data_IF_796151335370
#
_entry.id   IF_796151335370
#
_cell.length_a   1.000
_cell.length_b   1.000
_cell.length_c   1.000
_cell.angle_alpha   90.00
_cell.angle_beta   90.00
_cell.angle_gamma   90.00
#
_symmetry.space_group_name_H-M   'P 1'
#
loop_
_entity.id
_entity.type
_entity.pdbx_description
1 polymer ?
#
# COMPACT_ATOMS: atom_id res chain seq x y z
N UNK A 1 -10.81 29.43 28.09
CA UNK A 1 -9.76 28.83 28.53
C UNK A 1 -9.55 27.50 27.56
N UNK A 2 -8.50 27.20 26.65
CA UNK A 2 -8.27 25.93 25.87
C UNK A 2 -8.20 24.59 27.45
N UNK A 3 -8.82 23.39 27.17
CA UNK A 3 -8.84 22.52 27.78
C UNK A 3 -7.47 21.96 27.19
N UNK A 4 -6.76 21.26 28.82
CA UNK A 4 -5.16 21.23 28.65
C UNK A 4 -5.37 19.72 27.60
N UNK A 5 -6.70 18.69 27.21
CA UNK A 5 -6.73 17.60 26.54
C UNK A 5 -6.51 18.16 25.00
N UNK A 6 -6.40 19.14 24.60
CA UNK A 6 -6.77 20.28 23.02
C UNK A 6 -4.66 19.96 22.64
N UNK A 7 -4.07 20.49 23.27
CA UNK A 7 -2.51 20.55 23.06
C UNK A 7 -2.36 18.95 23.55
N UNK A 8 -2.46 18.43 24.34
CA UNK A 8 -1.81 16.79 24.46
C UNK A 8 -2.71 15.84 22.87
N UNK A 9 -3.61 16.05 22.64
CA UNK A 9 -3.88 15.47 20.87
C UNK A 9 -3.35 15.78 19.88
N UNK A 10 -3.23 17.35 19.84
CA UNK A 10 -2.26 17.55 18.60
C UNK A 10 -0.78 17.65 19.00
N UNK A 11 -0.46 17.27 20.16
CA UNK A 11 0.80 17.20 20.35
C UNK A 11 1.57 14.83 19.58
N UNK A 12 0.36 14.46 20.30
CA UNK A 12 0.04 13.34 20.30
C UNK A 12 0.23 13.00 18.46
N UNK A 13 -0.67 13.92 17.56
CA UNK A 13 -1.17 13.46 16.46
C UNK A 13 0.58 14.20 15.90
N UNK A 14 1.07 14.63 15.82
CA UNK A 14 2.63 15.47 15.41
C UNK A 14 3.83 14.09 15.78
N UNK A 15 3.42 13.79 16.91
CA UNK A 15 4.63 12.60 17.62
C UNK A 15 4.39 11.65 16.65
N UNK A 16 3.10 11.07 16.60
CA UNK A 16 2.75 9.55 15.96
C UNK A 16 3.30 10.26 13.97
N UNK A 17 3.41 11.36 13.65
CA UNK A 17 3.44 11.98 12.33
C UNK A 17 5.09 11.53 12.25
N UNK A 18 6.05 12.45 12.85
CA UNK A 18 7.29 12.63 13.20
C UNK A 18 7.88 11.60 13.49
N UNK A 19 7.63 10.19 13.90
CA UNK A 19 7.41 8.88 14.64
C UNK A 19 7.87 7.93 13.24
N UNK A 20 6.74 8.18 12.72
CA UNK A 20 6.06 7.35 11.04
C UNK A 20 7.18 8.27 10.16
N UNK A 21 7.28 9.24 10.01
CA UNK A 21 8.39 9.66 9.13
C UNK A 21 9.94 8.99 9.19
N UNK A 22 10.58 8.95 10.51
CA UNK A 22 11.34 8.62 11.25
C UNK A 22 11.53 6.95 10.16
N UNK A 23 10.59 6.61 10.89
CA UNK A 23 10.81 4.87 10.40
C UNK A 23 10.71 4.93 8.52
N UNK A 24 9.80 6.03 7.78
CA UNK A 24 10.25 5.86 6.73
C UNK A 24 11.70 6.31 5.88
N UNK A 25 12.17 7.00 6.55
CA UNK A 25 13.15 7.73 5.99
C UNK A 25 14.28 6.59 6.78
N UNK A 26 14.47 5.81 7.68
CA UNK A 26 15.41 4.42 7.58
C UNK A 26 15.29 3.78 6.76
N UNK A 27 13.64 3.41 6.41
CA UNK A 27 13.76 2.51 4.72
C UNK A 27 13.67 3.25 3.74
N UNK A 28 14.21 4.54 3.72
CA UNK A 28 14.18 5.03 2.78
C UNK A 28 15.58 4.75 1.25
N UNK A 29 16.51 3.88 1.89
CA UNK A 29 17.80 2.77 1.47
C UNK A 29 17.14 1.88 0.53
N UNK A 30 16.38 1.20 1.06
CA UNK A 30 15.78 -0.17 0.85
C UNK A 30 14.67 0.13 -0.44
N UNK A 31 13.82 1.14 -0.65
CA UNK A 31 13.08 1.47 -1.62
C UNK A 31 14.06 2.42 -2.73
N UNK A 32 14.97 2.98 -2.34
CA UNK A 32 16.07 3.53 -3.40
C UNK A 32 16.13 2.78 -5.09
N UNK A 33 15.69 3.26 -5.77
CA UNK A 33 15.91 2.36 -6.84
C UNK A 33 15.20 1.45 -7.44
N UNK A 34 13.80 0.87 -6.82
CA UNK A 34 12.83 0.63 -6.89
C UNK A 34 11.83 1.63 -7.40
N UNK A 35 10.91 0.83 -7.98
CA UNK A 35 9.20 0.97 -8.29
C UNK A 35 8.80 2.12 -6.98
N UNK A 36 8.85 0.91 -5.64
CA UNK A 36 8.64 1.26 -4.56
C UNK A 36 8.71 2.68 -3.25
N UNK A 37 9.82 3.26 -4.55
CA UNK A 37 10.35 4.67 -4.37
C UNK A 37 9.08 5.82 -4.35
N UNK A 38 8.22 5.61 -5.52
CA UNK A 38 7.24 6.54 -5.87
C UNK A 38 5.84 6.17 -4.88
N UNK A 39 5.61 5.21 -4.19
CA UNK A 39 4.66 4.22 -3.29
C UNK A 39 5.51 4.69 -1.70
N UNK A 40 6.62 4.85 -1.48
CA UNK A 40 6.80 5.40 -0.27
C UNK A 40 6.99 7.16 -0.43
N UNK A 41 6.78 7.92 -1.13
CA UNK A 41 7.28 9.25 -1.00
C UNK A 41 5.56 9.64 -1.22
N UNK A 42 4.68 9.60 -1.35
CA UNK A 42 2.89 8.85 -1.64
C UNK A 42 2.79 9.18 0.33
N UNK A 43 3.48 7.99 0.44
CA UNK A 43 3.02 7.64 1.97
C UNK A 43 3.72 8.75 3.00
N UNK A 44 5.11 9.16 2.67
CA UNK A 44 5.28 10.66 3.53
C UNK A 44 4.39 11.44 3.49
N UNK A 45 3.44 12.14 2.58
CA UNK A 45 3.15 13.31 2.02
C UNK A 45 1.62 12.56 2.53
N UNK A 46 1.10 11.51 2.32
CA UNK A 46 -0.26 11.32 3.73
C UNK A 46 -0.13 10.91 4.96
N UNK A 47 1.34 10.79 5.59
CA UNK A 47 1.61 11.26 6.99
C UNK A 47 1.78 12.11 7.49
N UNK A 48 2.39 13.27 6.48
CA UNK A 48 2.51 14.97 6.35
C UNK A 48 1.02 15.40 6.48
N UNK A 49 -0.10 15.28 5.91
CA UNK A 49 -1.03 15.34 5.43
C UNK A 49 -2.11 15.00 6.96
N UNK A 50 -2.04 13.80 7.23
CA UNK A 50 -2.51 13.47 8.59
C UNK A 50 -2.24 14.10 9.89
N UNK A 51 -1.10 14.05 10.11
CA UNK A 51 -0.14 14.64 11.16
C UNK A 51 -0.95 16.17 11.35
N UNK A 52 -0.73 17.42 10.46
CA UNK A 52 -0.86 18.25 10.37
C UNK A 52 -2.21 18.77 10.28
N UNK A 53 -3.13 17.72 9.59
CA UNK A 53 -4.50 18.05 9.41
C UNK A 53 -4.94 17.73 10.77
N UNK A 54 -4.35 16.47 11.33
CA UNK A 54 -4.90 16.12 13.17
C UNK A 54 -4.57 17.62 14.08
N UNK A 55 -3.52 17.78 13.83
CA UNK A 55 -2.83 18.96 14.58
C UNK A 55 -3.53 20.28 14.43
N UNK A 56 -3.89 20.78 12.75
CA UNK A 56 -4.66 22.17 12.87
C UNK A 56 -6.23 21.77 13.20
N UNK A 57 -6.93 20.47 13.26
CA UNK A 57 -8.26 20.71 13.20
C UNK A 57 -8.75 21.22 15.32
N UNK A 58 -7.52 20.18 15.64
CA UNK A 58 -7.44 20.39 17.05
C UNK A 58 -7.27 21.79 17.87
N UNK A 59 -6.23 22.35 17.16
CA UNK A 59 -5.88 23.61 17.47
C UNK A 59 -6.86 24.84 16.79
N UNK A 60 -7.69 24.33 15.85
CA UNK A 60 -8.50 25.39 15.61
C UNK A 60 -9.98 25.49 16.20
N UNK A 61 -9.98 24.19 16.98
CA UNK A 61 -11.27 24.11 18.06
C UNK A 61 -12.93 23.33 17.22
N UNK A 62 -13.48 22.89 18.20
CA UNK A 62 -14.72 22.47 17.74
C UNK A 62 -16.04 23.06 17.24
N UNK A 63 -15.79 24.33 17.02
CA UNK A 63 -16.46 25.32 16.99
C UNK A 63 -17.16 25.79 15.53
N UNK A 64 -15.57 25.45 14.72
CA UNK A 64 -15.34 25.74 13.46
C UNK A 64 -15.80 24.03 12.29
N UNK A 65 -16.58 22.83 13.31
CA UNK A 65 -16.54 21.78 12.77
C UNK A 65 -17.51 21.53 11.18
N UNK A 66 -18.04 22.71 11.06
CA UNK A 66 -18.69 22.99 9.39
C UNK A 66 -17.90 23.17 8.56
N UNK A 67 -16.94 24.16 9.19
CA UNK A 67 -16.08 24.60 8.12
C UNK A 67 -14.55 24.21 7.77
N UNK A 68 -14.17 23.23 8.87
CA UNK A 68 -13.40 21.98 8.21
C UNK A 68 -13.74 20.85 7.97
N UNK A 69 -14.94 20.81 7.14
CA UNK A 69 -15.39 19.29 7.00
C UNK A 69 -14.70 19.12 5.83
N UNK A 70 -14.81 20.17 4.55
CA UNK A 70 -14.26 19.91 3.14
C UNK A 70 -12.60 19.43 3.51
N UNK A 71 -11.45 20.28 3.80
CA UNK A 71 -10.20 20.35 4.49
C UNK A 71 -10.34 18.72 5.11
N UNK A 72 -11.21 18.28 6.18
CA UNK A 72 -10.80 16.60 6.63
C UNK A 72 -11.11 15.43 5.67
N UNK A 73 -12.12 16.08 4.99
CA UNK A 73 -12.41 15.32 3.82
C UNK A 73 -11.56 15.03 2.53
N UNK A 74 -10.81 16.23 2.67
CA UNK A 74 -9.44 16.22 1.35
C UNK A 74 -8.20 15.71 1.86
N UNK A 75 -8.11 15.57 3.06
CA UNK A 75 -7.03 15.47 3.71
C UNK A 75 -7.33 13.67 4.17
N UNK A 76 -8.40 13.55 4.48
CA UNK A 76 -8.89 12.08 4.36
C UNK A 76 -8.17 11.06 3.21
N UNK A 77 -8.90 11.39 2.04
CA UNK A 77 -8.91 10.50 0.88
C UNK A 77 -7.10 10.75 0.41
N UNK A 78 -6.62 11.93 0.87
CA UNK A 78 -5.02 11.62 0.64
C UNK A 78 -4.51 10.35 1.00
N UNK A 79 -5.01 9.74 1.56
CA UNK A 79 -4.22 8.33 2.54
C UNK A 79 -4.59 7.41 1.32
N UNK A 80 -5.32 7.25 0.20
CA UNK A 80 -5.69 6.36 -0.97
C UNK A 80 -4.29 6.37 -1.72
N UNK A 81 -3.44 7.99 -1.54
CA UNK A 81 -2.47 8.15 -2.68
C UNK A 81 -1.25 7.31 -2.53
N UNK A 82 -0.56 6.89 -1.58
CA UNK A 82 0.14 5.36 -1.42
C UNK A 82 -0.36 4.20 -2.31
N UNK A 83 -1.30 3.43 -2.03
CA UNK A 83 -1.88 2.22 -2.37
C UNK A 83 -2.37 2.75 -3.98
N UNK A 84 -2.82 3.64 -4.08
CA UNK A 84 -2.79 4.21 -5.41
C UNK A 84 -1.13 4.48 -6.71
N UNK A 85 -0.67 4.92 -5.97
CA UNK A 85 1.32 4.92 -6.55
C UNK A 85 1.10 2.99 -6.26
N UNK A 86 0.67 2.42 -5.76
CA UNK A 86 1.36 0.84 -5.58
C UNK A 86 0.84 0.07 -6.67
N UNK A 87 -0.59 0.78 -7.22
CA UNK A 87 -0.98 -0.26 -8.46
C UNK A 87 -0.11 0.27 -9.64
N UNK A 88 0.41 1.40 -9.34
CA UNK A 88 1.34 1.86 -10.78
C UNK A 88 2.76 1.79 -10.85
N UNK A 89 3.32 0.62 -9.59
CA UNK A 89 4.53 0.45 -9.68
C UNK A 89 5.24 -0.58 -10.84
N UNK A 90 5.04 0.12 -11.81
CA UNK A 90 5.43 -0.84 -13.08
C UNK A 90 6.72 0.27 -14.05
N UNK A 91 7.62 0.00 -14.37
CA UNK A 91 8.99 0.46 -15.27
C UNK A 91 8.30 0.55 -16.35
N UNK A 92 8.65 1.57 -17.12
CA UNK A 92 8.66 2.54 -17.08
C UNK A 92 7.81 4.06 -16.54
N UNK A 93 6.85 3.23 -16.64
CA UNK A 93 5.37 4.26 -16.11
C UNK A 93 5.05 4.44 -14.75
N UNK A 94 6.61 4.33 -13.73
CA UNK A 94 6.11 4.65 -12.71
C UNK A 94 5.97 6.40 -12.25
N UNK A 95 6.92 7.02 -13.46
CA UNK A 95 6.83 8.94 -13.20
C UNK A 95 5.59 9.41 -13.80
N UNK A 96 5.08 8.58 -14.39
CA UNK A 96 3.99 9.03 -15.25
C UNK A 96 2.80 9.02 -14.37
N UNK A 97 2.80 7.82 -13.50
CA UNK A 97 2.05 7.19 -13.12
C UNK A 97 1.64 8.29 -11.64
N UNK A 98 2.57 8.93 -11.29
CA UNK A 98 2.28 9.80 -9.86
C UNK A 98 1.34 11.00 -10.81
N UNK A 99 0.92 11.77 -11.83
CA UNK A 99 0.35 12.03 -12.53
C UNK A 99 -0.85 11.81 -12.24
N UNK A 100 -1.31 10.35 -12.49
CA UNK A 100 -2.71 10.20 -12.34
C UNK A 100 -2.84 9.83 -10.73
N UNK A 101 -2.04 9.83 -9.86
CA UNK A 101 -2.56 9.87 -8.39
C UNK A 101 -2.78 10.92 -8.05
N UNK A 102 -2.06 11.89 -8.03
CA UNK A 102 -2.20 13.53 -8.11
C UNK A 102 -3.70 13.62 -8.92
N UNK A 103 -4.00 13.04 -9.80
CA UNK A 103 -5.45 13.68 -10.70
C UNK A 103 -6.43 12.84 -9.58
N UNK A 104 -6.04 11.40 -9.46
CA UNK A 104 -7.14 10.40 -8.72
C UNK A 104 -7.53 11.55 -7.20
N UNK A 105 -6.72 11.64 -6.63
CA UNK A 105 -6.71 12.77 -5.16
C UNK A 105 -7.57 13.91 -5.69
N UNK A 106 -7.30 14.61 -6.72
CA UNK A 106 -7.97 16.01 -7.04
C UNK A 106 -9.64 15.34 -7.61
N UNK A 107 -9.99 14.51 -8.30
CA UNK A 107 -11.27 13.73 -8.52
C UNK A 107 -11.58 13.80 -7.15
N UNK A 108 -11.24 13.13 -6.32
CA UNK A 108 -11.82 12.33 -5.04
C UNK A 108 -12.14 13.60 -4.12
N UNK A 109 -11.39 15.24 -3.90
CA UNK A 109 -10.95 15.88 -3.60
C UNK A 109 -12.12 17.15 -3.98
N UNK A 110 -12.54 16.80 -5.26
CA UNK A 110 -13.63 17.53 -6.17
C UNK A 110 -14.74 17.70 -5.28
N UNK A 111 -15.70 17.19 -4.68
CA UNK A 111 -16.64 17.27 -3.55
C UNK A 111 -16.33 18.41 -2.42
N UNK A 112 -15.42 18.15 -1.94
CA UNK A 112 -14.83 19.34 -1.03
C UNK A 112 -14.40 20.56 -1.42
N UNK A 113 -13.61 20.54 -2.77
CA UNK A 113 -13.34 21.84 -3.60
C UNK A 113 -14.39 22.48 -3.47
N UNK A 114 -15.57 21.93 -4.13
CA UNK A 114 -17.01 22.68 -4.68
C UNK A 114 -17.47 23.47 -3.13
N UNK A 115 -17.88 22.38 -2.07
CA UNK A 115 -18.24 23.46 -0.60
C UNK A 115 -17.19 24.02 -0.56
N UNK A 116 -16.03 23.83 -0.19
CA UNK A 116 -14.99 25.32 0.17
C UNK A 116 -14.84 26.44 -0.48
N UNK A 117 -15.31 26.57 -1.92
CA UNK A 117 -15.08 27.25 -2.95
C UNK A 117 -16.39 28.24 -3.76
N UNK A 118 -17.40 26.98 -3.78
CA UNK A 118 -18.68 28.09 -4.19
C UNK A 118 -19.55 27.94 -3.07
N UNK A 119 -19.65 27.18 -1.68
CA UNK A 119 -20.84 26.99 -1.22
C UNK A 119 -20.19 26.71 0.02
N UNK A 120 -19.65 27.72 0.64
CA UNK A 120 -19.05 27.77 2.19
C UNK A 120 -20.10 27.76 3.04
N UNK A 121 -19.95 26.65 4.31
CA UNK A 121 -20.94 26.61 4.91
C UNK A 121 -21.93 25.72 4.80
N UNK A 122 -22.12 25.07 3.33
CA UNK A 122 -22.85 24.07 3.25
C UNK A 122 -22.30 22.77 3.91
N UNK A 123 -23.34 21.72 4.21
CA UNK A 123 -22.80 20.23 4.80
C UNK A 123 -22.14 19.54 3.54
N UNK A 124 -20.87 19.04 3.79
CA UNK A 124 -20.74 17.99 2.48
C UNK A 124 -21.97 16.71 1.93
N UNK A 125 -22.18 17.01 0.96
CA UNK A 125 -23.36 15.92 0.84
C UNK A 125 -22.66 14.96 -0.42
N UNK A 126 -21.82 13.72 0.48
CA UNK A 126 -21.81 12.66 -0.67
C UNK A 126 -22.79 12.01 -0.89
N UNK A 127 -22.95 11.79 -2.62
CA UNK A 127 -23.76 10.28 -2.78
C UNK A 127 -23.15 9.21 -2.32
N UNK A 128 -24.26 8.36 -2.31
CA UNK A 128 -24.14 7.00 -1.84
C UNK A 128 -23.50 6.38 -2.97
N UNK A 129 -23.40 6.82 -3.77
CA UNK A 129 -22.51 5.92 -4.94
C UNK A 129 -21.02 5.83 -4.71
N UNK A 130 -20.73 7.65 -4.81
CA UNK A 130 -18.83 7.93 -4.04
C UNK A 130 -18.61 7.54 -2.73
N UNK A 131 -19.69 7.38 -1.77
CA UNK A 131 -18.99 6.53 -0.37
C UNK A 131 -19.04 5.30 -0.94
N UNK A 132 -19.89 4.50 -1.68
CA UNK A 132 -19.44 3.16 -1.81
C UNK A 132 -18.16 3.17 -2.88
N UNK A 133 -17.38 3.71 -3.38
CA UNK A 133 -16.40 3.70 -4.44
C UNK A 133 -15.59 4.14 -3.37
N UNK A 134 -15.56 4.86 -2.14
CA UNK A 134 -14.34 4.98 -1.46
C UNK A 134 -14.59 3.47 -0.36
N UNK A 135 -15.68 2.99 -0.36
CA UNK A 135 -15.48 1.79 0.36
C UNK A 135 -14.86 0.69 -0.35
N UNK A 136 -14.90 0.92 -1.41
CA UNK A 136 -13.85 -0.25 -2.16
C UNK A 136 -12.59 -0.21 -2.09
N UNK A 137 -11.94 1.10 -2.38
CA UNK A 137 -10.78 1.56 -2.41
C UNK A 137 -10.31 0.96 -0.91
N UNK A 138 -10.77 1.55 0.22
CA UNK A 138 -10.81 0.63 1.82
C UNK A 138 -10.22 -0.80 1.88
N UNK A 139 -11.65 -1.44 0.97
CA UNK A 139 -11.53 -3.00 1.16
C UNK A 139 -10.40 -3.45 0.31
N UNK A 140 -10.17 -2.78 -1.17
CA UNK A 140 -9.36 -3.68 -2.00
C UNK A 140 -7.90 -3.15 -1.69
N UNK A 141 -7.65 -2.23 -0.46
CA UNK A 141 -5.93 -1.85 0.10
C UNK A 141 -6.22 -3.27 0.81
N UNK A 142 -7.05 -3.34 2.09
CA UNK A 142 -7.22 -4.27 2.68
C UNK A 142 -6.78 -6.07 2.37
N UNK A 143 -7.44 -5.97 1.30
CA UNK A 143 -7.60 -7.27 0.69
C UNK A 143 -6.41 -7.78 -0.01
N UNK A 144 -5.41 -6.48 -0.64
CA UNK A 144 -3.88 -6.58 -1.49
C UNK A 144 -2.77 -6.76 -0.25
N UNK A 145 -2.94 -6.84 0.87
CA UNK A 145 -2.23 -7.18 1.85
C UNK A 145 -3.09 -8.33 2.99
N UNK A 146 -3.96 -8.56 2.51
CA UNK A 146 -4.28 -9.84 2.95
C UNK A 146 -3.36 -11.16 2.34
N UNK A 147 -2.82 -11.84 3.27
CA UNK A 147 -2.17 -12.70 2.97
C UNK A 147 -0.42 -12.37 2.62
N UNK A 148 0.03 -11.65 2.74
CA UNK A 148 1.40 -11.11 2.82
C UNK A 148 1.70 -11.18 4.12
N UNK A 149 3.22 -10.95 4.22
CA UNK A 149 3.20 -10.85 5.77
C UNK A 149 3.74 -9.95 6.29
N UNK A 150 2.91 -9.03 5.94
CA UNK A 150 2.27 -7.22 6.51
C UNK A 150 0.94 -7.43 6.06
N UNK A 151 -0.16 -8.52 6.80
CA UNK A 151 -1.28 -8.20 6.32
C UNK A 151 -2.13 -7.69 7.99
N UNK A 152 -1.27 -7.06 8.82
CA UNK A 152 -1.57 -6.02 10.20
C UNK A 152 -1.23 -4.67 10.04
N UNK A 153 -0.44 -4.54 8.80
CA UNK A 153 -0.78 -2.92 8.16
C UNK A 153 -2.14 -2.92 7.43
N UNK A 154 -2.21 -3.85 6.81
CA UNK A 154 -3.04 -3.02 5.77
C UNK A 154 -4.72 -3.20 6.65
N UNK A 155 -4.81 -3.92 7.60
CA UNK A 155 -5.69 -3.99 8.44
C UNK A 155 -5.96 -2.50 9.19
N UNK A 156 -4.79 -1.84 9.97
CA UNK A 156 -4.28 -0.68 10.80
C UNK A 156 -4.60 0.07 9.59
N UNK A 157 -4.01 0.47 8.33
CA UNK A 157 -4.57 1.47 7.73
C UNK A 157 -5.88 1.63 7.15
N UNK A 158 -6.54 0.50 6.86
CA UNK A 158 -8.09 0.24 6.43
C UNK A 158 -8.70 0.37 7.43
N UNK A 159 -8.53 0.62 8.68
CA UNK A 159 -9.01 0.90 10.40
C UNK A 159 -9.20 2.60 10.04
N UNK A 160 -8.04 3.04 10.10
CA UNK A 160 -7.66 4.53 9.87
C UNK A 160 -8.81 5.46 8.75
N UNK A 161 -8.82 4.67 7.59
CA UNK A 161 -9.25 5.34 6.76
C UNK A 161 -10.89 4.59 6.87
N UNK A 162 -11.34 4.18 7.20
CA UNK A 162 -12.90 3.95 7.82
C UNK A 162 -13.29 4.91 8.66
N UNK A 163 -12.28 4.86 10.18
CA UNK A 163 -12.80 6.46 11.18
C UNK A 163 -12.84 7.46 9.95
N UNK A 164 -11.84 7.83 9.56
CA UNK A 164 -12.05 9.09 9.08
C UNK A 164 -12.98 9.49 8.22
N UNK A 165 -13.07 8.59 7.26
CA UNK A 165 -14.46 8.35 6.36
C UNK A 165 -15.74 7.93 6.76
N UNK A 166 -15.91 7.77 7.90
CA UNK A 166 -17.20 6.80 8.44
C UNK A 166 -18.24 8.07 8.38
N UNK A 167 -18.50 9.09 8.17
CA UNK A 167 -19.89 9.76 7.75
C UNK A 167 -19.69 9.45 6.32
N UNK A 168 -19.12 9.30 5.84
CA UNK A 168 -18.97 9.32 4.12
C UNK A 168 -19.26 8.11 3.66
N UNK A 169 -19.23 7.11 4.42
CA UNK A 169 -19.55 5.78 4.14
C UNK A 169 -20.68 4.94 4.07
N UNK A 170 -21.45 4.85 3.21
CA UNK A 170 -23.06 3.91 3.12
C UNK A 170 -23.35 3.21 4.30
N UNK A 171 -22.35 2.44 5.09
CA UNK A 171 -22.89 1.49 5.94
C UNK A 171 -22.20 1.60 7.20
N UNK A 172 -21.36 3.17 7.13
CA UNK A 172 -21.17 3.18 8.64
C UNK A 172 -21.78 4.48 9.63
N UNK A 173 -22.04 5.58 8.46
CA UNK A 173 -22.87 6.58 8.84
C UNK A 173 -22.51 7.43 10.63
N UNK A 174 -21.57 7.04 10.55
CA UNK A 174 -21.20 7.24 12.19
C UNK A 174 -20.20 8.61 12.22
N UNK A 175 -21.01 9.70 13.00
CA UNK A 175 -19.81 10.98 12.94
C UNK A 175 -18.89 10.37 14.30
N UNK A 176 -17.76 11.21 13.92
CA UNK A 176 -16.66 10.67 14.89
C UNK A 176 -15.93 12.02 15.00
N UNK A 177 -16.21 12.09 16.21
CA UNK A 177 -15.46 13.71 16.24
C UNK A 177 -14.30 13.91 16.39
N UNK A 178 -13.68 15.35 16.69
CA UNK A 178 -12.21 15.37 16.05
C UNK A 178 -11.15 14.83 16.82
N UNK A 179 -11.53 14.11 18.30
CA UNK A 179 -10.76 12.57 18.58
C UNK A 179 -9.91 11.63 17.53
N UNK A 180 -11.17 11.43 16.39
CA UNK A 180 -10.67 10.37 15.52
C UNK A 180 -9.28 10.71 14.78
N UNK A 181 -9.01 11.79 14.46
CA UNK A 181 -7.91 12.05 13.70
C UNK A 181 -5.99 12.17 14.99
N UNK A 182 -6.26 11.94 15.57
CA UNK A 182 -5.36 11.83 16.68
C UNK A 182 -4.93 10.10 17.00
N UNK A 183 -5.91 9.84 17.28
CA UNK A 183 -6.32 8.39 17.16
C UNK A 183 -5.89 7.09 15.65
N UNK A 184 -6.45 8.05 14.94
CA UNK A 184 -6.41 7.93 13.36
C UNK A 184 -4.52 7.55 13.15
N UNK A 185 -3.49 8.81 13.49
CA UNK A 185 -2.29 9.10 13.65
C UNK A 185 -1.41 8.31 14.07
N UNK A 186 -1.87 8.31 15.51
CA UNK A 186 -1.70 6.67 16.36
C UNK A 186 -1.81 5.10 16.00
N UNK A 187 -2.34 4.74 14.86
CA UNK A 187 -3.32 3.56 14.39
C UNK A 187 -2.18 3.56 12.97
N UNK A 188 -1.93 4.89 11.97
CA UNK A 188 -0.90 4.90 11.66
C UNK A 188 0.43 4.43 11.61
N UNK A 189 0.99 5.51 12.47
CA UNK A 189 2.40 5.17 13.13
C UNK A 189 2.37 3.44 13.38
N UNK A 190 0.94 2.95 14.29
CA UNK A 190 1.59 1.26 14.60
C UNK A 190 1.63 0.73 13.04
N UNK A 191 1.10 0.69 12.28
CA UNK A 191 0.06 0.34 10.71
C UNK A 191 1.91 0.64 9.97
N UNK A 192 2.61 1.69 9.93
CA UNK A 192 3.69 1.87 9.37
C UNK A 192 4.55 1.63 10.43
N UNK A 193 5.36 1.10 11.18
CA UNK A 193 6.09 0.51 12.15
C UNK A 193 6.15 -1.25 11.52
N UNK A 194 4.98 -1.43 11.86
CA UNK A 194 4.71 -3.06 11.39
C UNK A 194 5.06 -3.21 10.47
N UNK A 195 4.57 -2.36 8.68
CA UNK A 195 5.04 -2.52 7.90
C UNK A 195 6.30 -2.66 7.43
N UNK A 196 7.07 -1.60 8.10
CA UNK A 196 8.87 -1.73 8.25
C UNK A 196 9.40 -3.19 9.12
N UNK A 197 9.01 -3.11 10.45
CA UNK A 197 9.33 -4.60 11.08
C UNK A 197 8.98 -5.91 9.84
N UNK A 198 7.75 -6.24 9.49
CA UNK A 198 8.06 -6.98 8.72
C UNK A 198 8.53 -7.15 7.09
N UNK A 199 9.35 -6.05 6.60
CA UNK A 199 9.86 -5.66 5.52
C UNK A 199 11.41 -6.49 6.33
N UNK A 200 11.85 -5.76 7.28
CA UNK A 200 13.29 -6.71 8.06
C UNK A 200 13.17 -7.60 8.54
N UNK A 201 12.01 -8.40 8.49
CA UNK A 201 12.06 -10.14 9.26
C UNK A 201 12.98 -10.92 8.37
N UNK A 202 14.17 -10.98 8.79
CA UNK A 202 15.11 -12.00 8.20
C UNK A 202 14.15 -13.51 7.91
N UNK A 203 14.32 -14.11 7.08
CA UNK A 203 13.33 -15.27 6.79
C UNK A 203 14.81 -16.62 6.27
N UNK A 204 14.92 -16.63 7.70
CA UNK A 204 15.99 -18.03 8.11
C UNK A 204 15.66 -19.45 7.75
N UNK A 205 16.55 -20.19 7.01
CA UNK A 205 15.84 -21.22 6.52
C UNK A 205 15.14 -21.42 5.46
N UNK A 206 14.64 -20.19 4.30
CA UNK A 206 14.33 -20.54 3.57
C UNK A 206 15.47 -20.07 2.25
N UNK A 207 15.02 -20.68 1.44
CA UNK A 207 15.77 -20.54 -0.15
C UNK A 207 15.79 -19.05 -0.52
N UNK A 208 17.06 -18.80 -0.85
CA UNK A 208 17.46 -17.31 -1.41
C UNK A 208 16.53 -17.20 -2.42
N UNK A 209 16.14 -18.15 -3.42
CA UNK A 209 14.87 -17.66 -4.50
C UNK A 209 13.87 -17.16 -3.62
N UNK A 210 13.08 -18.07 -2.53
CA UNK A 210 11.85 -18.32 -1.99
C UNK A 210 11.94 -16.81 -1.23
N UNK A 211 13.19 -16.41 -0.92
CA UNK A 211 13.26 -15.30 -0.57
C UNK A 211 13.22 -13.85 -0.36
N UNK A 212 13.73 -13.95 -2.44
CA UNK A 212 13.46 -12.98 -3.18
C UNK A 212 12.06 -12.71 -3.29
N UNK A 213 11.11 -13.87 -4.03
CA UNK A 213 9.58 -13.67 -4.10
C UNK A 213 8.65 -13.41 -2.92
N UNK A 214 9.04 -13.87 -2.19
CA UNK A 214 8.04 -13.82 -0.89
C UNK A 214 8.59 -12.06 -0.12
N UNK A 215 9.38 -11.67 -0.36
CA UNK A 215 9.67 -10.09 -0.34
C UNK A 215 9.58 -9.26 -1.55
N UNK A 216 9.58 -9.64 -2.76
CA UNK A 216 8.36 -8.82 -3.64
C UNK A 216 7.28 -9.45 -3.48
N UNK A 217 6.03 -10.08 -2.73
CA UNK A 217 5.15 -10.24 -2.59
C UNK A 217 4.77 -9.15 -1.00
N UNK A 218 5.91 -9.68 -0.38
CA UNK A 218 5.25 -8.40 0.64
C UNK A 218 5.43 -7.53 0.73
N UNK A 219 6.10 -6.89 0.01
CA UNK A 219 6.11 -5.55 -0.81
C UNK A 219 5.02 -4.82 -1.74
N UNK A 220 4.88 -5.50 -2.54
CA UNK A 220 3.89 -5.22 -3.93
C UNK A 220 2.40 -5.86 -3.34
N UNK A 221 2.21 -6.50 -2.45
CA UNK A 221 0.83 -7.18 -2.52
C UNK A 221 0.46 -8.14 -3.13
N UNK A 222 -0.62 -8.54 -2.74
CA UNK A 222 -1.35 -10.03 -3.16
C UNK A 222 -1.50 -9.93 -5.02
N UNK A 223 -2.15 -8.56 -5.58
CA UNK A 223 -2.27 -8.21 -6.51
C UNK A 223 -1.38 -8.38 -7.64
N UNK A 224 -0.11 -7.78 -7.27
CA UNK A 224 0.81 -7.95 -8.22
C UNK A 224 1.90 -9.49 -8.14
N UNK A 225 1.86 -9.86 -6.81
CA UNK A 225 2.39 -11.00 -6.60
C UNK A 225 1.32 -12.24 -7.50
N UNK A 226 0.18 -12.19 -7.22
CA UNK A 226 -0.52 -13.37 -8.42
C UNK A 226 -0.31 -13.06 -9.89
N UNK A 227 -0.29 -11.60 -10.12
CA UNK A 227 0.09 -11.45 -11.34
C UNK A 227 1.58 -12.16 -12.05
N UNK A 228 2.78 -11.55 -11.27
CA UNK A 228 3.93 -12.66 -11.11
C UNK A 228 3.71 -14.01 -11.36
N UNK A 229 3.35 -14.23 -10.73
CA UNK A 229 3.45 -15.36 -10.63
C UNK A 229 2.40 -16.30 -12.01
N UNK A 230 1.74 -15.97 -12.46
CA UNK A 230 1.11 -16.07 -13.11
C UNK A 230 1.74 -16.49 -15.23
N UNK A 231 2.73 -15.72 -14.73
CA UNK A 231 3.42 -15.01 -15.97
C UNK A 231 4.57 -15.70 -15.55
N UNK A 232 5.09 -15.80 -14.78
CA UNK A 232 5.95 -17.07 -14.76
C UNK A 232 5.60 -18.19 -14.44
N UNK A 233 4.89 -18.54 -14.31
CA UNK A 233 4.25 -20.34 -14.78
C UNK A 233 3.88 -20.11 -16.24
N UNK A 234 3.19 -19.84 -16.86
CA UNK A 234 2.81 -19.33 -18.20
C UNK A 234 4.33 -19.78 -18.97
N UNK A 235 5.42 -18.83 -18.79
CA UNK A 235 6.84 -18.90 -19.08
C UNK A 235 7.65 -20.36 -19.26
N UNK A 236 7.14 -20.70 -17.45
CA UNK A 236 7.42 -21.81 -17.12
C UNK A 236 7.15 -22.73 -18.00
N UNK A 237 5.83 -22.95 -18.00
CA UNK A 237 5.36 -23.90 -18.84
C UNK A 237 5.98 -23.72 -20.62
N UNK A 238 5.82 -22.98 -20.88
CA UNK A 238 6.24 -22.54 -22.51
C UNK A 238 7.26 -23.57 -22.80
N UNK A 239 8.04 -23.01 -21.79
CA UNK A 239 9.70 -23.52 -21.62
C UNK A 239 9.82 -25.29 -21.30
N UNK A 240 8.39 -25.69 -20.80
CA UNK A 240 8.91 -26.96 -20.18
C UNK A 240 9.88 -27.46 -19.34
N UNK A 241 9.80 -26.11 -18.28
CA UNK A 241 10.62 -25.86 -17.14
C UNK A 241 10.12 -27.04 -15.85
N UNK A 242 10.65 -27.93 -15.30
CA UNK A 242 10.34 -28.52 -14.12
C UNK A 242 9.79 -27.93 -12.69
N UNK A 243 9.24 -26.17 -12.98
CA UNK A 243 9.23 -25.90 -12.09
C UNK A 243 7.85 -24.58 -12.15
N UNK A 244 7.32 -24.72 -10.78
CA UNK A 244 6.19 -23.94 -10.68
C UNK A 244 6.39 -22.89 -9.58
N UNK A 245 5.66 -21.41 -9.60
CA UNK A 245 5.69 -20.15 -8.60
C UNK A 245 4.45 -20.26 -7.96
N UNK A 246 4.49 -20.79 -6.60
CA UNK A 246 3.52 -21.04 -5.50
C UNK A 246 3.53 -20.43 -5.11
N UNK A 247 2.38 -19.89 -4.00
CA UNK A 247 2.54 -18.65 -3.39
C UNK A 247 3.16 -18.73 -2.49
N UNK A 248 3.77 -19.79 -0.86
CA UNK A 248 5.03 -19.66 -0.67
C UNK A 248 6.32 -19.75 -0.86
N UNK A 249 6.31 -20.07 -2.31
CA UNK A 249 8.25 -20.17 -3.41
C UNK A 249 8.30 -20.93 -4.11
N UNK A 250 8.95 -21.17 -4.88
CA UNK A 250 8.98 -22.55 -6.06
C UNK A 250 8.78 -23.77 -5.63
N UNK A 251 8.41 -24.63 -6.30
CA UNK A 251 7.92 -26.21 -6.52
C UNK A 251 8.35 -26.69 -7.17
N UNK A 252 8.82 -28.05 -7.15
CA UNK A 252 8.62 -28.57 -8.45
C UNK A 252 7.73 -29.08 -9.39
N UNK A 253 7.22 -29.10 -10.11
CA UNK A 253 6.18 -29.69 -10.95
C UNK A 253 7.08 -30.66 -12.15
N UNK A 254 6.35 -31.73 -12.01
CA UNK A 254 6.40 -32.82 -12.61
C UNK A 254 5.74 -32.66 -14.04
N UNK A 255 7.01 -32.53 -14.99
CA UNK A 255 6.54 -32.32 -15.87
C UNK A 255 5.81 -33.46 -17.33
N UNK A 256 4.44 -33.30 -17.53
CA UNK A 256 4.09 -34.27 -18.22
C UNK A 256 4.86 -35.29 -19.05
N UNK A 257 5.68 -34.34 -19.60
CA UNK A 257 6.72 -35.36 -20.95
C UNK A 257 7.20 -36.33 -20.03
N UNK A 258 7.47 -36.24 -19.09
CA UNK A 258 7.97 -37.94 -18.00
C UNK A 258 7.10 -39.24 -18.04
N UNK A 259 6.68 -40.01 -18.64
CA UNK A 259 6.52 -41.25 -19.00
C UNK A 259 7.18 -41.99 -19.99
N UNK A 260 8.26 -41.91 -20.62
CA UNK A 260 8.99 -42.29 -21.74
C UNK A 260 10.37 -41.68 -21.85
N UNK A 261 10.45 -40.89 -22.20
CA UNK A 261 11.69 -39.98 -23.34
C UNK A 261 12.81 -38.98 -22.99
N UNK A 262 12.38 -38.65 -21.58
CA UNK A 262 12.91 -37.55 -20.88
C UNK A 262 14.38 -38.30 -20.19
N UNK A 263 14.85 -39.15 -19.70
CA UNK A 263 16.06 -39.94 -18.75
C UNK A 263 17.14 -39.74 -20.21
N UNK A 264 16.53 -39.81 -21.51
CA UNK A 264 17.91 -39.57 -22.57
C UNK A 264 18.17 -38.40 -22.80
N UNK A 265 16.86 -37.73 -22.65
CA UNK A 265 17.08 -36.19 -23.15
C UNK A 265 18.12 -35.15 -21.97
N UNK A 266 17.72 -35.31 -20.95
CA UNK A 266 17.98 -34.41 -19.42
C UNK A 266 19.75 -35.30 -19.19
N UNK A 267 19.82 -36.27 -19.68
CA UNK A 267 21.24 -36.69 -19.57
C UNK A 267 22.19 -35.73 -20.52
N UNK A 268 21.86 -35.14 -21.60
CA UNK A 268 22.57 -34.39 -22.14
C UNK A 268 22.23 -32.73 -22.19
N UNK A 269 21.10 -32.41 -21.17
CA UNK A 269 20.92 -31.10 -20.72
C UNK A 269 21.41 -30.93 -19.32
N UNK A 270 23.03 -30.71 -19.53
CA UNK A 270 23.67 -30.38 -18.43
C UNK A 270 23.53 -29.09 -17.41
N UNK A 271 23.85 -29.02 -15.71
CA UNK A 271 24.01 -28.08 -14.98
C UNK A 271 23.16 -26.31 -15.35
N UNK A 272 23.90 -26.12 -17.05
CA UNK A 272 23.45 -25.39 -17.62
C UNK A 272 21.45 -24.89 -17.66
N UNK A 273 21.15 -25.74 -17.33
CA UNK A 273 19.36 -25.37 -17.01
C UNK A 273 19.16 -24.72 -15.85
N UNK A 274 19.56 -25.03 -14.99
CA UNK A 274 19.26 -24.20 -13.53
C UNK A 274 20.06 -23.21 -13.59
N UNK A 275 21.81 -23.05 -14.64
CA UNK A 275 21.61 -21.61 -14.49
C UNK A 275 21.12 -20.38 -15.17
N UNK A 276 20.48 -21.48 -16.46
CA UNK A 276 19.31 -20.65 -17.45
C UNK A 276 18.35 -20.03 -16.32
N UNK A 277 17.66 -20.89 -15.55
CA UNK A 277 16.75 -20.79 -14.61
C UNK A 277 16.62 -19.73 -13.90
N UNK A 278 17.95 -19.82 -13.12
CA UNK A 278 18.32 -18.70 -12.22
C UNK A 278 18.45 -16.96 -12.61
N UNK A 279 19.38 -16.98 -14.16
CA UNK A 279 19.12 -15.54 -14.75
C UNK A 279 18.26 -15.31 -15.27
N UNK A 280 16.88 -16.68 -15.60
CA UNK A 280 15.57 -15.80 -15.81
C UNK A 280 15.00 -15.37 -14.43
N UNK A 281 15.40 -15.85 -13.32
CA UNK A 281 14.22 -15.97 -12.18
C UNK A 281 14.84 -14.15 -11.75
N UNK A 282 16.26 -14.27 -11.98
CA UNK A 282 17.00 -12.78 -11.24
C UNK A 282 16.69 -11.89 -12.46
N UNK A 283 16.64 -11.94 -13.39
CA UNK A 283 16.24 -11.13 -14.89
C UNK A 283 14.65 -10.75 -14.76
N UNK A 284 13.69 -11.54 -14.42
CA UNK A 284 12.60 -11.30 -14.22
C UNK A 284 12.41 -10.24 -12.46
N UNK A 285 12.85 -10.88 -11.52
CA UNK A 285 12.60 -10.27 -10.54
C UNK A 285 13.41 -9.03 -10.37
N UNK A 286 14.40 -8.82 -11.03
CA UNK A 286 15.87 -7.85 -11.26
C UNK A 286 15.15 -6.73 -12.18
N UNK A 287 14.71 -6.97 -13.37
CA UNK A 287 13.55 -5.91 -14.09
C UNK A 287 12.65 -5.52 -13.34
N UNK A 288 12.26 -6.15 -12.16
CA UNK A 288 10.62 -5.50 -11.53
C UNK A 288 11.35 -4.92 -10.40
N UNK A 289 12.66 -4.94 -9.98
CA UNK A 289 13.34 -4.48 -8.79
C UNK A 289 14.28 -3.85 -9.11
N UNK A 290 15.23 -3.54 -9.99
CA UNK A 290 16.08 -2.86 -10.53
C UNK A 290 16.00 -1.66 -12.08
N UNK A 291 15.15 -2.29 -12.70
CA UNK A 291 14.74 -1.58 -13.56
C UNK A 291 13.81 -0.55 -13.91
#
# INVERSE_FOLDING_TARGET
MEEPWVLAWAALSVVSGGASLAVLAVRRRTVRGTTLAAVWAWHAVAVIVLASAGAAFVLIGADSMGRTQPVRFAAAVALFCPHMALLGAKRPQDRAWSWVVVSFWVVLALPALEVAVLRPGQSLGIRDLRGAFLGVFILMECVNRLGTGAWLSGVAFSIVQTMLLAEHLPFVRTELGLWAWPVASTIWFVGTAVMAWAAGRSRRGVSDRDRVWLAFRDAFGVLWALRAAERLNSVAQHNGWPVRLAWNGLVSHPSPATHGDLSHRLAHLAPDSLDAYDRALEYALAKHMRC
#
